data_IF_207600108778
#
_entry.id   IF_207600108778
#
_cell.length_a   1.000
_cell.length_b   1.000
_cell.length_c   1.000
_cell.angle_alpha   90.00
_cell.angle_beta   90.00
_cell.angle_gamma   90.00
#
_symmetry.space_group_name_H-M   'P 1'
#
loop_
_entity.id
_entity.type
_entity.pdbx_description
1 polymer ?
#
# COMPACT_ATOMS: atom_id res chain seq x y z
N UNK A 1 10.74 -10.42 8.01
CA UNK A 1 10.91 -10.69 9.41
C UNK A 1 11.64 -9.64 10.40
N UNK A 2 10.89 -9.46 11.37
CA UNK A 2 11.40 -8.46 12.26
C UNK A 2 12.72 -8.87 13.18
N UNK A 3 14.16 -9.39 12.92
CA UNK A 3 15.19 -9.89 13.34
C UNK A 3 15.81 -8.40 13.07
N UNK A 4 15.56 -7.35 12.61
CA UNK A 4 16.13 -5.95 12.68
C UNK A 4 15.13 -5.08 13.59
N UNK A 5 15.11 -3.54 13.68
CA UNK A 5 13.99 -3.47 14.37
C UNK A 5 13.19 -2.65 13.60
N UNK A 6 12.84 -3.47 12.20
CA UNK A 6 11.79 -2.95 11.43
C UNK A 6 11.57 -4.55 10.36
N UNK A 7 10.49 -4.53 10.03
CA UNK A 7 10.43 -5.64 8.35
C UNK A 7 11.22 -6.10 7.80
N UNK A 8 11.91 -6.96 7.51
CA UNK A 8 12.97 -6.82 6.49
C UNK A 8 12.42 -7.88 5.49
N UNK A 9 12.96 -8.36 4.11
CA UNK A 9 12.69 -9.19 3.07
C UNK A 9 14.03 -10.08 3.64
N UNK A 10 13.70 -11.64 3.71
CA UNK A 10 15.18 -12.28 3.80
C UNK A 10 14.63 -13.69 2.89
N UNK A 11 15.66 -13.92 2.24
CA UNK A 11 15.29 -15.43 1.22
C UNK A 11 15.81 -16.57 1.96
N UNK A 12 15.22 -17.74 1.92
CA UNK A 12 15.51 -18.44 2.31
C UNK A 12 15.97 -19.59 1.88
N UNK A 13 16.81 -20.33 1.11
CA UNK A 13 17.55 -21.30 0.17
C UNK A 13 17.04 -22.80 0.40
N UNK A 14 15.87 -23.39 0.31
CA UNK A 14 15.27 -24.48 0.84
C UNK A 14 16.36 -25.84 0.56
N UNK A 15 17.32 -25.42 -0.37
CA UNK A 15 18.23 -26.26 -0.65
C UNK A 15 19.50 -26.55 0.32
N UNK A 16 20.43 -25.26 0.34
CA UNK A 16 21.27 -25.11 1.51
C UNK A 16 21.30 -24.92 2.39
N UNK A 17 19.48 -24.63 2.88
CA UNK A 17 19.20 -24.50 4.24
C UNK A 17 19.90 -23.19 4.95
N UNK A 18 20.37 -22.15 4.00
CA UNK A 18 20.98 -20.65 3.92
C UNK A 18 19.84 -19.65 3.78
N UNK A 19 20.33 -18.39 4.76
CA UNK A 19 19.71 -17.33 4.97
C UNK A 19 20.22 -16.24 4.23
N UNK A 20 19.79 -15.33 3.19
CA UNK A 20 20.26 -14.35 3.34
C UNK A 20 19.27 -12.80 3.36
N UNK A 21 19.51 -11.49 3.83
CA UNK A 21 18.80 -10.86 4.50
C UNK A 21 19.32 -9.71 2.57
N UNK A 22 17.54 -9.73 2.26
CA UNK A 22 17.19 -9.24 0.56
C UNK A 22 17.65 -7.55 0.56
N UNK A 23 16.80 -7.06 1.84
CA UNK A 23 16.70 -5.73 1.83
C UNK A 23 17.18 -5.39 3.13
N UNK A 24 17.57 -3.67 3.11
CA UNK A 24 17.78 -2.67 4.41
C UNK A 24 17.19 -1.86 3.96
N UNK A 25 15.75 -1.71 4.33
CA UNK A 25 14.76 -0.54 4.06
C UNK A 25 14.43 0.24 4.72
N UNK A 26 14.52 1.52 4.77
CA UNK A 26 13.86 2.41 5.97
C UNK A 26 13.03 1.96 6.54
N UNK A 27 11.82 1.74 5.76
CA UNK A 27 10.77 1.84 6.72
C UNK A 27 10.24 -0.10 6.53
N UNK A 28 8.56 -0.09 7.29
CA UNK A 28 8.76 -1.32 7.51
C UNK A 28 8.18 -2.19 6.17
N UNK A 29 8.56 -3.47 5.78
CA UNK A 29 8.34 -4.28 5.01
C UNK A 29 6.26 -4.93 5.15
N UNK A 30 5.57 -4.60 4.18
CA UNK A 30 4.46 -5.17 4.44
C UNK A 30 4.26 -5.60 3.08
N UNK A 31 3.46 -6.72 2.98
CA UNK A 31 2.80 -7.47 1.62
C UNK A 31 4.04 -7.84 1.00
N UNK A 32 4.02 -9.35 0.88
CA UNK A 32 5.23 -9.61 -0.69
C UNK A 32 4.91 -10.38 -1.34
N UNK A 33 5.10 -10.57 -2.63
CA UNK A 33 4.23 -11.59 -3.69
C UNK A 33 6.05 -11.43 -5.12
N UNK A 34 6.05 -12.72 -4.53
CA UNK A 34 7.27 -13.03 -6.04
C UNK A 34 6.52 -13.08 -7.58
N UNK A 35 7.01 -12.16 -8.35
CA UNK A 35 6.93 -11.88 -9.92
C UNK A 35 6.91 -13.44 -10.39
N UNK A 36 5.72 -13.40 -11.55
CA UNK A 36 5.70 -14.49 -12.57
C UNK A 36 6.77 -15.48 -12.85
N UNK A 37 8.20 -14.96 -13.10
CA UNK A 37 9.22 -15.12 -13.57
C UNK A 37 10.63 -15.75 -12.32
N UNK A 38 9.66 -15.44 -11.01
CA UNK A 38 10.78 -15.64 -10.22
C UNK A 38 11.70 -14.43 -10.10
N UNK A 39 12.09 -13.29 -10.44
CA UNK A 39 13.03 -12.46 -10.91
C UNK A 39 13.18 -11.34 -9.69
N UNK A 40 11.95 -11.10 -9.44
CA UNK A 40 11.21 -9.93 -8.52
C UNK A 40 10.88 -10.54 -7.31
N UNK A 41 10.87 -9.37 -6.67
CA UNK A 41 9.41 -9.16 -5.18
C UNK A 41 9.14 -8.25 -5.24
N UNK A 42 8.03 -8.67 -5.55
CA UNK A 42 6.96 -6.74 -4.93
C UNK A 42 6.44 -6.84 -3.45
N UNK A 43 6.64 -5.51 -2.92
CA UNK A 43 6.18 -5.25 -1.76
C UNK A 43 5.82 -4.02 -1.22
N UNK A 44 4.49 -3.87 -0.64
CA UNK A 44 4.38 -2.37 -0.01
C UNK A 44 4.68 -1.92 0.87
N UNK A 45 4.95 -0.91 0.98
CA UNK A 45 5.76 -0.08 2.43
C UNK A 45 4.94 1.37 2.50
N UNK A 46 4.32 1.70 3.73
CA UNK A 46 3.65 2.65 4.39
C UNK A 46 5.20 3.74 4.70
N UNK A 47 5.15 4.89 3.89
CA UNK A 47 6.06 5.76 3.64
C UNK A 47 5.73 7.40 4.47
N UNK A 48 6.07 7.26 5.56
CA UNK A 48 5.55 8.44 6.51
C UNK A 48 5.91 9.89 5.59
N UNK A 49 4.68 10.76 5.41
CA UNK A 49 5.10 12.00 4.94
C UNK A 49 5.29 13.23 6.10
N UNK A 50 5.75 14.41 5.81
CA UNK A 50 5.70 15.10 6.24
C UNK A 50 4.64 16.41 6.34
N UNK A 51 4.03 16.53 6.94
CA UNK A 51 2.66 17.34 7.10
C UNK A 51 3.78 19.01 7.46
N UNK A 52 3.41 19.37 6.51
CA UNK A 52 3.78 21.24 7.01
C UNK A 52 3.17 21.59 8.73
N UNK A 53 3.81 21.93 8.95
CA UNK A 53 3.19 22.15 10.68
C UNK A 53 2.85 23.44 10.35
N UNK A 54 1.62 24.09 10.74
CA UNK A 54 1.18 25.97 10.96
C UNK A 54 1.78 26.61 11.48
N UNK A 55 2.27 25.67 12.48
CA UNK A 55 3.21 26.73 13.61
C UNK A 55 4.56 26.17 13.95
N UNK A 56 5.92 26.82 13.62
CA UNK A 56 6.83 26.46 14.19
C UNK A 56 7.11 26.65 15.79
N UNK A 57 6.86 25.34 16.38
CA UNK A 57 7.70 25.44 17.75
C UNK A 57 8.71 25.84 18.23
N UNK A 58 9.14 26.58 19.15
CA UNK A 58 10.39 26.98 19.48
C UNK A 58 11.47 25.65 19.91
N UNK A 59 13.03 25.49 19.51
CA UNK A 59 13.72 24.05 20.02
C UNK A 59 13.63 24.20 21.38
N UNK A 60 14.10 23.04 21.50
CA UNK A 60 13.32 22.46 22.94
C UNK A 60 14.78 22.53 23.65
N UNK A 61 15.03 23.25 24.94
CA UNK A 61 15.81 23.47 25.86
C UNK A 61 16.88 22.23 25.82
N UNK A 62 18.08 22.30 25.91
CA UNK A 62 18.88 20.48 26.20
C UNK A 62 18.46 20.68 28.10
N UNK A 63 17.76 19.21 27.89
CA UNK A 63 17.47 18.82 28.94
C UNK A 63 15.98 18.80 29.61
N UNK A 64 15.73 19.87 28.63
CA UNK A 64 13.84 19.94 29.23
C UNK A 64 13.05 18.84 29.18
N UNK A 65 12.19 19.11 30.12
CA UNK A 65 10.97 17.71 30.11
C UNK A 65 9.91 18.62 29.23
N UNK A 66 9.34 18.85 28.09
CA UNK A 66 8.22 18.94 26.96
C UNK A 66 7.53 18.03 27.68
N UNK A 67 6.30 18.70 27.49
CA UNK A 67 5.09 17.79 26.67
C UNK A 67 5.14 17.59 25.25
N UNK A 68 4.31 16.18 24.94
CA UNK A 68 4.40 16.58 23.17
C UNK A 68 3.47 17.67 22.81
N UNK A 69 3.95 17.98 21.26
CA UNK A 69 3.60 18.83 21.01
C UNK A 69 2.08 18.42 20.61
N UNK A 70 1.16 19.47 20.62
CA UNK A 70 -0.09 19.69 20.15
C UNK A 70 -0.60 18.97 18.86
N UNK A 71 -1.54 18.18 18.57
CA UNK A 71 -1.77 17.45 17.31
C UNK A 71 -2.59 17.95 16.23
N UNK A 72 -2.21 18.56 15.10
CA UNK A 72 -2.91 18.78 14.08
C UNK A 72 -3.58 17.95 13.10
N UNK A 73 -4.83 18.46 13.47
CA UNK A 73 -5.59 17.46 12.42
C UNK A 73 -6.48 18.65 11.19
N UNK A 74 -5.83 17.92 9.87
CA UNK A 74 -6.47 18.82 8.85
C UNK A 74 -7.07 17.66 7.84
N UNK A 75 -7.29 16.79 7.96
CA UNK A 75 -8.05 15.56 7.25
C UNK A 75 -9.34 15.22 8.26
N UNK A 76 -10.30 14.99 7.25
CA UNK A 76 -11.37 14.18 7.97
C UNK A 76 -11.49 13.10 8.34
N UNK A 77 -10.41 11.87 7.64
CA UNK A 77 -10.48 10.96 8.77
C UNK A 77 -9.01 10.44 9.07
N UNK A 78 -9.10 11.58 10.52
CA UNK A 78 -8.03 11.50 11.22
C UNK A 78 -7.79 10.59 12.40
N UNK A 79 -8.73 9.46 12.35
CA UNK A 79 -8.62 8.82 13.57
C UNK A 79 -9.10 7.17 13.34
N UNK A 80 -8.84 6.31 13.50
CA UNK A 80 -9.30 4.87 13.64
C UNK A 80 -9.87 4.70 15.51
N UNK A 81 -10.68 3.82 15.49
CA UNK A 81 -10.64 3.25 16.77
C UNK A 81 -10.09 2.18 17.56
N UNK A 82 -9.32 1.51 16.71
CA UNK A 82 -8.01 0.50 17.02
C UNK A 82 -6.95 0.93 17.02
N UNK A 83 -6.86 1.95 16.21
CA UNK A 83 -5.29 2.51 15.99
C UNK A 83 -4.87 3.82 16.19
N UNK A 84 -5.68 4.72 16.88
CA UNK A 84 -5.46 5.96 17.10
C UNK A 84 -5.67 6.92 15.78
N UNK A 85 -4.84 8.64 16.26
CA UNK A 85 -4.65 9.31 15.12
C UNK A 85 -3.99 8.70 13.53
N UNK A 86 -3.96 8.91 12.84
CA UNK A 86 -3.90 8.55 11.78
C UNK A 86 -2.45 9.25 11.54
N UNK A 87 -1.18 8.50 11.13
CA UNK A 87 0.13 9.25 10.71
C UNK A 87 -0.15 9.57 9.10
N UNK A 88 0.51 11.09 8.90
CA UNK A 88 0.55 11.18 7.84
C UNK A 88 1.65 10.14 6.74
N UNK A 89 1.23 10.16 5.73
CA UNK A 89 2.03 8.86 4.79
C UNK A 89 0.96 7.89 4.04
N UNK A 90 1.87 7.58 3.18
CA UNK A 90 0.87 6.70 2.05
C UNK A 90 1.52 5.48 1.77
N UNK A 91 0.83 4.36 1.40
CA UNK A 91 1.28 3.29 1.08
C UNK A 91 2.09 3.11 0.17
N UNK A 92 2.88 2.68 -0.79
CA UNK A 92 3.75 3.26 -1.69
C UNK A 92 4.21 1.28 -2.19
N UNK A 93 4.23 1.33 -3.40
CA UNK A 93 4.51 -0.51 -3.96
C UNK A 93 6.05 0.32 -4.09
N UNK A 94 7.02 -1.08 -4.62
CA UNK A 94 7.97 -1.36 -4.31
C UNK A 94 8.24 -2.88 -5.38
N UNK A 95 9.90 -2.84 -5.81
CA UNK A 95 9.60 -3.66 -6.30
C UNK A 95 11.39 -4.01 -6.11
N UNK A 96 11.99 -5.21 -6.24
CA UNK A 96 13.64 -5.50 -5.87
C UNK A 96 13.56 -6.89 -6.48
N UNK A 97 15.30 -7.05 -7.24
CA UNK A 97 15.24 -8.41 -7.87
C UNK A 97 15.63 -9.14 -7.14
N UNK A 98 15.57 -10.68 -7.27
CA UNK A 98 15.48 -11.37 -6.36
C UNK A 98 17.38 -11.53 -5.96
N UNK A 99 18.03 -11.30 -6.96
CA UNK A 99 19.45 -11.25 -6.76
C UNK A 99 20.20 -10.35 -5.70
N UNK A 100 18.80 -9.23 -5.11
CA UNK A 100 19.33 -7.98 -4.43
C UNK A 100 19.76 -6.82 -5.05
N UNK A 101 19.90 -5.61 -4.36
CA UNK A 101 19.90 -4.45 -5.19
C UNK A 101 19.01 -3.25 -4.04
N UNK A 102 18.91 -2.00 -4.81
CA UNK A 102 18.22 -1.54 -4.30
C UNK A 102 16.51 -1.31 -4.58
N UNK A 103 15.71 -1.11 -3.30
CA UNK A 103 14.20 -1.50 -4.31
C UNK A 103 14.01 -0.17 -4.88
N UNK A 104 13.38 -0.57 -5.97
CA UNK A 104 12.95 0.59 -6.87
C UNK A 104 10.88 1.16 -6.50
N UNK A 105 11.01 1.85 -6.10
CA UNK A 105 9.32 2.77 -5.94
C UNK A 105 8.85 2.24 -7.37
N UNK A 106 7.48 1.89 -7.75
CA UNK A 106 6.90 1.76 -8.76
C UNK A 106 5.48 3.03 -8.67
N UNK A 107 5.14 2.90 -7.27
CA UNK A 107 3.80 3.94 -7.28
C UNK A 107 4.32 5.30 -6.87
N UNK A 108 2.97 5.85 -6.85
CA UNK A 108 3.33 7.59 -6.73
C UNK A 108 1.51 7.41 -6.48
N UNK A 109 1.37 7.37 -4.90
CA UNK A 109 -0.05 7.60 -4.62
C UNK A 109 0.20 8.74 -3.49
N UNK A 110 -0.96 9.64 -3.39
CA UNK A 110 -1.04 10.80 -2.99
C UNK A 110 -0.78 10.15 -1.21
N UNK A 111 -0.48 11.15 -0.34
CA UNK A 111 -0.60 11.01 0.91
C UNK A 111 -2.12 10.27 1.78
N UNK A 112 -3.15 11.32 0.72
CA UNK A 112 -4.49 11.23 1.33
C UNK A 112 -5.37 10.27 0.74
N UNK A 113 -4.40 9.22 0.16
CA UNK A 113 -5.62 8.07 -0.75
C UNK A 113 -4.63 6.84 -0.05
N UNK A 114 -5.69 5.67 0.11
CA UNK A 114 -5.36 4.38 0.39
C UNK A 114 -5.15 3.50 -0.50
N UNK A 115 -4.07 2.71 -0.76
CA UNK A 115 -4.27 1.38 -1.25
C UNK A 115 -4.18 0.03 -0.04
N UNK A 116 -4.82 -0.65 -1.24
CA UNK A 116 -4.75 -1.86 -0.81
C UNK A 116 -3.66 -2.73 -1.30
N UNK A 117 -3.96 -4.33 -1.27
CA UNK A 117 -2.59 -5.28 -1.88
C UNK A 117 -2.68 -5.06 -2.99
N UNK A 118 -1.38 -5.67 -3.42
CA UNK A 118 -1.29 -5.62 -4.98
C UNK A 118 -0.93 -6.95 -5.50
N UNK A 119 -1.14 -7.59 -6.86
CA UNK A 119 -1.17 -8.50 -7.32
C UNK A 119 -0.17 -8.03 -8.76
N UNK A 120 0.70 -9.21 -9.47
CA UNK A 120 1.01 -9.15 -10.60
C UNK A 120 0.07 -9.60 -11.56
N UNK A 121 0.58 -8.93 -12.35
CA UNK A 121 -0.25 -9.27 -13.89
C UNK A 121 0.42 -9.22 -14.80
N UNK A 122 1.48 -10.56 -15.21
CA UNK A 122 2.62 -10.67 -15.76
C UNK A 122 3.61 -10.03 -15.37
N UNK A 123 5.06 -9.76 -16.10
CA UNK A 123 6.26 -9.48 -15.11
C UNK A 123 6.40 -7.66 -15.18
N UNK A 124 5.85 -7.23 -16.24
CA UNK A 124 5.45 -5.75 -16.08
C UNK A 124 4.39 -4.76 -15.48
N UNK A 125 3.38 -5.53 -15.09
CA UNK A 125 2.06 -4.76 -14.58
C UNK A 125 1.82 -5.00 -13.14
N UNK A 126 1.56 -4.21 -12.14
CA UNK A 126 0.68 -5.08 -11.29
C UNK A 126 -0.97 -4.33 -11.17
N UNK A 127 -1.43 -4.67 -10.37
CA UNK A 127 -3.01 -4.58 -9.99
C UNK A 127 -3.06 -4.66 -8.63
N UNK A 128 -3.86 -3.56 -8.22
CA UNK A 128 -4.23 -3.00 -6.77
C UNK A 128 -5.91 -2.38 -6.60
N UNK A 129 -6.15 -2.59 -5.30
CA UNK A 129 -7.30 -1.83 -4.95
C UNK A 129 -6.68 -0.54 -4.06
N UNK A 130 -7.57 0.45 -4.77
CA UNK A 130 -7.09 2.25 -3.82
C UNK A 130 -8.85 2.55 -4.22
N UNK A 131 -8.93 3.59 -3.40
CA UNK A 131 -9.81 4.47 -3.08
C UNK A 131 -9.09 5.81 -3.84
N UNK A 132 -9.04 6.19 -5.29
CA UNK A 132 -8.38 7.47 -5.59
C UNK A 132 -8.64 8.53 -5.99
N UNK A 133 -10.32 8.58 -5.81
CA UNK A 133 -10.87 9.35 -6.41
C UNK A 133 -11.02 10.62 -5.23
N UNK A 134 -11.71 12.03 -6.07
CA UNK A 134 -11.09 13.51 -5.38
C UNK A 134 -12.28 13.58 -4.11
N UNK A 135 -13.43 13.02 -4.01
CA UNK A 135 -14.11 13.09 -3.03
C UNK A 135 -13.67 11.83 -1.83
N UNK A 136 -12.93 11.23 -1.83
CA UNK A 136 -12.53 9.51 -0.91
C UNK A 136 -12.67 10.27 0.33
N UNK A 137 -12.78 11.23 0.96
CA UNK A 137 -12.30 11.64 2.13
C UNK A 137 -13.99 11.85 2.48
N UNK A 138 -14.84 11.75 1.42
CA UNK A 138 -16.43 11.64 1.82
C UNK A 138 -17.01 10.34 1.54
N UNK A 139 -16.40 10.26 0.18
CA UNK A 139 -17.25 8.68 0.03
C UNK A 139 -16.04 7.89 0.27
N UNK A 140 -15.84 7.20 1.30
CA UNK A 140 -14.61 6.62 1.90
C UNK A 140 -14.94 4.85 1.66
N UNK A 141 -15.68 4.48 1.03
CA UNK A 141 -15.87 3.07 0.97
C UNK A 141 -16.55 2.86 -0.86
N UNK A 142 -15.32 3.19 -1.50
CA UNK A 142 -15.39 3.49 -3.14
C UNK A 142 -14.24 3.45 -3.56
N UNK A 143 -13.85 2.37 -3.13
CA UNK A 143 -12.50 2.02 -3.35
C UNK A 143 -12.68 1.31 -4.97
N UNK A 144 -11.41 1.45 -5.92
CA UNK A 144 -11.58 0.85 -7.17
C UNK A 144 -10.29 -0.22 -7.48
N UNK A 145 -10.19 -0.84 -8.59
CA UNK A 145 -9.35 -1.82 -8.94
C UNK A 145 -8.29 -1.15 -9.67
N UNK A 146 -7.12 -0.66 -9.50
CA UNK A 146 -6.51 -0.08 -10.52
C UNK A 146 -5.19 -1.03 -11.23
N UNK A 147 -5.04 -1.05 -12.24
CA UNK A 147 -3.74 -1.20 -12.91
C UNK A 147 -2.46 -0.34 -13.19
N UNK A 148 -1.32 -0.94 -13.04
CA UNK A 148 -0.51 -0.05 -13.09
C UNK A 148 1.16 -0.36 -13.69
N UNK A 149 1.27 0.48 -14.81
CA UNK A 149 2.57 -0.16 -15.72
C UNK A 149 3.69 0.50 -14.41
N UNK A 150 4.58 -1.16 -14.67
CA UNK A 150 6.32 -1.05 -14.28
C UNK A 150 6.89 0.29 -14.90
N UNK A 151 7.12 0.52 -16.33
CA UNK A 151 7.56 0.91 -17.27
C UNK A 151 7.16 2.42 -17.15
N UNK A 152 5.85 2.79 -16.92
CA UNK A 152 5.71 4.24 -17.16
C UNK A 152 5.46 4.70 -15.30
N UNK A 153 5.44 3.92 -14.90
CA UNK A 153 4.83 4.38 -13.31
C UNK A 153 3.19 4.99 -13.27
N UNK A 154 2.45 5.01 -14.55
CA UNK A 154 1.02 5.08 -14.66
C UNK A 154 0.04 4.43 -14.17
N UNK A 155 -0.72 4.84 -13.92
CA UNK A 155 -1.91 3.89 -13.66
C UNK A 155 -3.20 4.23 -13.85
N UNK A 156 -4.33 3.19 -14.21
CA UNK A 156 -5.71 3.42 -14.37
C UNK A 156 -6.61 2.85 -13.72
N UNK A 157 -8.20 3.21 -13.84
CA UNK A 157 -9.04 2.12 -13.23
C UNK A 157 -9.60 1.05 -14.18
N UNK A 158 -9.97 0.21 -13.71
CA UNK A 158 -10.28 -0.54 -14.47
C UNK A 158 -11.52 -1.13 -13.85
N UNK A 159 -12.38 -0.63 -12.95
CA UNK A 159 -13.74 -0.55 -12.53
C UNK A 159 -14.35 0.75 -12.03
N UNK A 160 -15.37 0.87 -11.78
CA UNK A 160 -15.99 2.46 -11.63
C UNK A 160 -17.53 2.15 -11.11
N UNK A 161 -17.71 1.24 -9.85
CA UNK A 161 -18.72 1.08 -9.93
C UNK A 161 -18.72 2.08 -8.19
N UNK A 162 -20.11 1.84 -8.12
CA UNK A 162 -20.16 3.15 -6.76
C UNK A 162 -20.49 1.82 -5.77
N UNK A 163 -19.28 1.72 -4.92
CA UNK A 163 -18.74 0.42 -3.92
C UNK A 163 -17.48 -0.01 -4.11
N UNK A 164 -16.97 -0.34 -2.71
CA UNK A 164 -15.56 -0.60 -2.68
C UNK A 164 -15.44 -1.75 -3.73
N UNK A 165 -14.57 -1.92 -4.41
CA UNK A 165 -13.64 -2.91 -5.01
C UNK A 165 -12.73 -3.15 -4.87
N UNK A 166 -12.04 -4.28 -3.93
CA UNK A 166 -11.21 -4.68 -3.38
C UNK A 166 -10.04 -6.27 -3.62
N UNK A 167 -9.60 -6.15 -2.81
CA UNK A 167 -8.98 -7.99 -3.10
C UNK A 167 -8.75 -8.68 -4.38
N UNK A 168 -8.20 -7.54 -5.33
CA UNK A 168 -8.05 -8.29 -6.96
C UNK A 168 -7.03 -9.66 -6.74
N UNK A 169 -7.10 -11.08 -7.78
CA UNK A 169 -6.57 -11.71 -7.87
C UNK A 169 -6.11 -12.30 -9.46
N UNK A 170 -5.07 -12.28 -9.70
CA UNK A 170 -5.06 -12.57 -11.51
C UNK A 170 -4.89 -13.91 -11.30
N UNK A 171 -5.43 -14.20 -12.46
CA UNK A 171 -5.50 -16.36 -12.85
C UNK A 171 -4.07 -16.58 -13.49
N UNK A 172 -3.54 -17.60 -13.39
CA UNK A 172 -2.05 -17.98 -13.61
C UNK A 172 -1.72 -18.06 -15.27
N UNK A 173 -2.72 -17.86 -16.10
CA UNK A 173 -2.64 -17.36 -17.35
C UNK A 173 -2.61 -15.81 -17.70
N UNK A 174 -2.55 -14.87 -16.61
CA UNK A 174 -3.03 -13.52 -16.79
C UNK A 174 -3.99 -13.22 -17.73
N UNK A 175 -5.16 -13.64 -17.91
CA UNK A 175 -6.20 -13.83 -18.88
C UNK A 175 -7.72 -13.26 -17.95
N UNK A 176 -7.45 -13.41 -16.29
CA UNK A 176 -9.08 -12.78 -16.11
C UNK A 176 -8.24 -12.29 -14.49
N UNK A 177 -9.06 -11.96 -14.25
CA UNK A 177 -9.23 -10.48 -12.65
C UNK A 177 -10.26 -11.13 -12.20
N UNK A 178 -10.14 -11.80 -10.72
CA UNK A 178 -11.25 -11.79 -9.70
C UNK A 178 -11.28 -10.81 -8.79
N UNK A 179 -12.22 -10.05 -7.88
CA UNK A 179 -12.25 -9.57 -7.27
C UNK A 179 -13.32 -9.21 -6.27
N UNK A 180 -13.37 -8.82 -4.95
CA UNK A 180 -14.28 -8.58 -3.83
C UNK A 180 -14.93 -7.14 -4.29
N UNK A 181 -16.30 -7.11 -4.01
CA UNK A 181 -17.01 -5.85 -4.46
C UNK A 181 -18.52 -6.20 -4.35
N UNK A 182 -19.42 -4.85 -3.78
CA UNK A 182 -20.81 -4.59 -3.80
C UNK A 182 -21.25 -3.35 -4.16
N UNK A 183 -22.34 -3.35 -4.95
CA UNK A 183 -23.13 -2.48 -5.24
C UNK A 183 -23.62 -1.28 -4.24
N UNK A 184 -22.95 -0.20 -3.37
CA UNK A 184 -23.03 0.11 -2.42
C UNK A 184 -24.22 1.29 -2.03
N UNK A 185 -25.34 0.58 -1.27
CA UNK A 185 -26.87 0.85 -1.35
C UNK A 185 -27.22 1.59 0.25
N UNK A 186 -25.53 2.54 0.53
CA UNK A 186 -25.29 2.63 2.38
C UNK A 186 -26.37 1.86 3.18
N UNK A 187 -26.25 0.19 2.94
CA UNK A 187 -27.08 -0.49 3.93
C UNK A 187 -26.12 -1.18 4.54
N UNK A 188 -26.36 -0.67 6.16
CA UNK A 188 -25.02 -1.29 7.07
C UNK A 188 -24.90 -3.14 6.90
N UNK A 189 -25.50 -3.68 6.33
CA UNK A 189 -25.80 -5.53 6.01
C UNK A 189 -25.41 -5.95 4.89
N UNK A 190 -24.73 -5.25 3.91
CA UNK A 190 -24.25 -5.01 2.44
C UNK A 190 -23.09 -6.58 2.52
N UNK A 191 -22.88 -7.03 1.83
CA UNK A 191 -21.92 -8.23 1.62
C UNK A 191 -20.96 -8.07 0.49
N UNK A 192 -19.94 -8.52 0.48
CA UNK A 192 -18.98 -8.73 -0.68
C UNK A 192 -19.65 -9.77 -1.40
N UNK A 193 -19.70 -9.77 -3.10
CA UNK A 193 -19.47 -10.59 -3.57
C UNK A 193 -18.40 -10.71 -4.64
N UNK A 194 -18.42 -12.26 -5.47
CA UNK A 194 -17.06 -12.02 -6.08
C UNK A 194 -17.61 -11.60 -7.63
N UNK A 195 -16.93 -10.85 -8.22
CA UNK A 195 -16.78 -10.38 -9.46
C UNK A 195 -15.37 -11.18 -10.30
N UNK A 196 -15.72 -10.93 -11.14
CA UNK A 196 -14.77 -11.48 -12.48
C UNK A 196 -14.80 -10.96 -13.99
N UNK A 197 -13.50 -10.35 -14.32
CA UNK A 197 -13.41 -9.51 -15.32
C UNK A 197 -12.12 -10.60 -16.17
N UNK A 198 -12.68 -10.00 -17.89
CA UNK A 198 -11.41 -10.32 -18.83
C UNK A 198 -10.61 -9.18 -18.96
#
# INVERSE_FOLDING_TARGET
SNRDSKSQIFLFDLKNNSIQKLTNFQYSIQSIKWSPDDNYILFSSFIDSKRKSLIKMPEKPKGAKWNDPPVEISDLNYRYDSSGYRKPGEVQFFTIPVSGGTPRQISNIKPEKRAGQAEWLGNDKIIFSANLNDDSDYNTNNSEIYILSLESGKHEALTSRNGPDSSPKVSNDNSMIAYLGYDDEYLGYQQNSIYVMK
#
